data_IF_227273696466
#
_entry.id   IF_227273696466
#
_cell.length_a   1.000
_cell.length_b   1.000
_cell.length_c   1.000
_cell.angle_alpha   90.00
_cell.angle_beta   90.00
_cell.angle_gamma   90.00
#
_symmetry.space_group_name_H-M   'P 1'
#
loop_
_entity.id
_entity.type
_entity.pdbx_description
1 polymer ?
#
# COMPACT_ATOMS: atom_id res chain seq x y z
N UNK A 1 0.88 -12.83 17.18
CA UNK A 1 -0.16 -12.90 15.97
C UNK A 1 0.03 -11.82 14.85
N UNK A 2 0.44 -10.71 15.09
CA UNK A 2 0.80 -9.69 14.46
C UNK A 2 1.95 -9.61 13.17
N UNK A 3 2.94 -10.14 14.01
CA UNK A 3 4.17 -10.27 13.29
C UNK A 3 4.16 -11.58 12.24
N UNK A 4 3.50 -12.33 12.75
CA UNK A 4 3.33 -13.52 12.20
C UNK A 4 2.70 -13.75 10.88
N UNK A 5 1.28 -13.12 10.50
CA UNK A 5 0.91 -12.63 9.37
C UNK A 5 0.93 -11.62 8.13
N UNK A 6 1.93 -10.92 9.03
CA UNK A 6 3.07 -10.25 8.46
C UNK A 6 3.50 -10.30 7.77
N UNK A 7 5.00 -11.39 8.99
CA UNK A 7 5.91 -12.26 8.25
C UNK A 7 5.64 -13.18 7.07
N UNK A 8 4.54 -13.71 7.23
CA UNK A 8 4.07 -15.02 6.57
C UNK A 8 3.69 -14.80 4.78
N UNK A 9 3.39 -13.27 4.74
CA UNK A 9 3.56 -12.41 3.54
C UNK A 9 4.91 -12.43 2.53
N UNK A 10 5.78 -11.68 3.39
CA UNK A 10 6.59 -11.11 2.76
C UNK A 10 8.17 -12.06 2.78
N UNK A 11 7.95 -13.13 3.68
CA UNK A 11 9.19 -14.03 3.70
C UNK A 11 8.89 -14.49 1.91
N UNK A 12 10.15 -14.77 1.64
CA UNK A 12 10.10 -15.08 0.43
C UNK A 12 9.81 -14.02 -0.83
N UNK A 13 8.71 -13.04 -0.48
CA UNK A 13 8.33 -12.20 -1.43
C UNK A 13 9.13 -11.55 -2.30
N UNK A 14 9.06 -11.15 -3.46
CA UNK A 14 9.86 -10.13 -4.14
C UNK A 14 9.13 -8.87 -4.29
N UNK A 15 9.98 -7.79 -3.74
CA UNK A 15 9.36 -6.48 -4.24
C UNK A 15 9.37 -6.21 -5.52
N UNK A 16 8.18 -6.02 -6.49
CA UNK A 16 7.93 -5.61 -8.14
C UNK A 16 8.17 -4.26 -8.30
N UNK A 17 7.53 -3.47 -7.27
CA UNK A 17 7.08 -2.08 -7.68
C UNK A 17 6.75 -1.47 -6.40
N UNK A 18 7.44 0.38 -6.37
CA UNK A 18 6.40 0.98 -5.18
C UNK A 18 6.31 2.33 -5.73
N UNK A 19 4.94 2.98 -5.86
CA UNK A 19 4.47 4.01 -5.67
C UNK A 19 4.15 5.02 -4.46
N UNK A 20 4.14 6.06 -4.49
CA UNK A 20 4.03 7.01 -3.65
C UNK A 20 2.96 8.27 -3.88
N UNK A 21 1.89 7.78 -3.16
CA UNK A 21 0.57 8.65 -3.35
C UNK A 21 0.76 9.84 -2.19
N UNK A 22 0.17 11.01 -2.85
CA UNK A 22 0.01 12.28 -1.76
C UNK A 22 1.96 13.14 -1.96
N UNK A 23 2.04 13.77 -0.95
CA UNK A 23 3.50 14.18 -0.93
C UNK A 23 4.36 13.40 -1.07
N UNK A 24 5.34 13.92 -2.50
CA UNK A 24 6.70 12.85 -2.83
C UNK A 24 7.81 13.64 -2.27
N UNK A 25 9.00 13.02 -1.96
CA UNK A 25 9.85 14.25 -1.72
C UNK A 25 10.51 15.08 -2.84
N UNK A 26 9.84 15.94 -3.09
CA UNK A 26 10.95 17.07 -4.01
C UNK A 26 10.73 16.72 -5.67
N UNK A 27 10.07 16.44 -6.28
CA UNK A 27 10.09 17.06 -8.08
C UNK A 27 11.20 16.15 -8.80
N UNK A 28 11.22 14.87 -7.77
CA UNK A 28 12.30 14.23 -8.82
C UNK A 28 12.08 13.39 -9.87
N UNK A 29 12.98 13.66 -11.20
CA UNK A 29 12.25 12.72 -12.39
C UNK A 29 12.02 11.97 -12.65
N UNK A 30 12.59 11.13 -11.69
CA UNK A 30 12.93 9.53 -11.78
C UNK A 30 11.59 9.15 -11.32
N UNK A 31 10.64 9.93 -10.47
CA UNK A 31 9.16 10.01 -10.11
C UNK A 31 8.44 10.08 -11.61
N UNK A 32 7.90 8.64 -12.22
CA UNK A 32 6.91 8.45 -13.30
C UNK A 32 5.45 8.09 -12.27
N UNK A 33 4.14 8.83 -13.36
CA UNK A 33 3.35 8.22 -12.91
C UNK A 33 3.05 7.16 -13.69
N UNK A 34 2.15 6.05 -12.31
CA UNK A 34 1.95 4.84 -12.68
C UNK A 34 0.71 4.25 -11.71
N UNK A 35 1.06 2.92 -11.72
CA UNK A 35 -0.39 2.28 -10.80
C UNK A 35 -0.06 1.09 -10.64
N UNK A 36 -0.83 -0.36 -10.12
CA UNK A 36 -0.81 -1.07 -9.71
C UNK A 36 -2.00 -1.75 -10.47
N UNK A 37 -2.11 -2.87 -11.54
CA UNK A 37 -3.23 -3.11 -11.55
C UNK A 37 -4.17 -3.76 -10.97
N UNK A 38 -5.60 -3.51 -11.37
CA UNK A 38 -6.79 -3.98 -10.70
C UNK A 38 -7.41 -3.64 -8.91
N UNK A 39 -6.23 -2.58 -8.63
CA UNK A 39 -5.94 -1.34 -7.44
C UNK A 39 -6.79 -0.22 -7.71
N UNK A 40 -7.97 -0.04 -7.26
CA UNK A 40 -8.26 1.54 -7.13
C UNK A 40 -8.97 1.78 -6.09
N UNK A 41 -8.33 2.95 -5.46
CA UNK A 41 -9.28 3.19 -3.70
C UNK A 41 -8.93 4.92 -3.39
N UNK A 42 -9.67 5.38 -2.91
CA UNK A 42 -9.96 6.89 -2.01
C UNK A 42 -9.97 7.02 -0.91
N UNK A 43 -8.82 7.86 -0.64
CA UNK A 43 -8.67 8.10 0.53
C UNK A 43 -9.50 9.44 1.35
N UNK A 44 -9.62 9.61 2.27
CA UNK A 44 -10.77 10.68 3.34
C UNK A 44 -9.80 11.44 3.75
N UNK A 45 -8.55 11.80 4.42
CA UNK A 45 -7.35 12.37 5.18
C UNK A 45 -6.79 12.97 4.07
N UNK A 46 -6.30 12.49 3.26
CA UNK A 46 -5.44 12.56 2.23
C UNK A 46 -3.74 12.76 2.82
N UNK A 47 -3.83 11.53 3.64
CA UNK A 47 -2.26 11.21 4.10
C UNK A 47 -1.28 10.61 3.13
N UNK A 48 -0.14 10.91 2.87
CA UNK A 48 0.76 10.61 2.38
C UNK A 48 0.89 8.99 2.29
N UNK A 49 0.94 8.56 1.25
CA UNK A 49 1.20 6.39 0.99
C UNK A 49 2.21 5.95 0.55
N UNK A 50 2.91 5.27 0.50
CA UNK A 50 3.54 4.08 -0.16
C UNK A 50 2.86 3.22 -0.17
N UNK A 51 3.11 2.96 -1.82
CA UNK A 51 1.52 1.52 -2.09
C UNK A 51 3.12 0.84 -3.05
N UNK A 52 2.92 -0.09 -2.43
CA UNK A 52 4.09 -1.63 -3.05
C UNK A 52 3.38 -2.51 -2.88
N UNK A 53 4.27 -3.34 -4.70
CA UNK A 53 3.18 -4.65 -4.99
C UNK A 53 4.25 -5.27 -4.81
N UNK A 54 4.37 -6.59 -4.56
CA UNK A 54 5.18 -7.39 -4.41
C UNK A 54 4.67 -9.32 -4.88
N UNK A 55 5.33 -10.23 -5.15
CA UNK A 55 5.05 -11.30 -5.63
C UNK A 55 5.96 -11.90 -4.84
N UNK A 56 5.24 -13.49 -4.12
CA UNK A 56 5.58 -14.89 -3.48
C UNK A 56 4.74 -15.86 -4.21
N UNK A 57 4.99 -17.11 -3.84
CA UNK A 57 4.41 -18.26 -4.67
C UNK A 57 3.01 -18.68 -4.19
N UNK A 58 2.42 -17.71 -3.26
CA UNK A 58 0.55 -17.47 -3.61
C UNK A 58 0.50 -16.16 -4.18
N UNK A 59 1.02 -15.79 -5.08
CA UNK A 59 0.57 -14.43 -6.01
C UNK A 59 1.35 -13.28 -5.48
N UNK A 60 0.64 -12.11 -6.42
CA UNK A 60 1.08 -10.84 -6.00
C UNK A 60 -0.33 -10.50 -5.46
N UNK A 61 0.52 -9.55 -4.39
CA UNK A 61 -0.71 -9.05 -3.40
C UNK A 61 0.15 -7.58 -3.01
N UNK A 62 -0.73 -6.87 -2.68
CA UNK A 62 -0.18 -4.79 -2.44
C UNK A 62 -0.27 -4.99 -1.23
N UNK A 63 0.57 -4.14 -0.78
CA UNK A 63 1.04 -3.31 0.93
C UNK A 63 0.68 -1.61 0.74
N UNK A 64 -0.01 -0.83 0.82
CA UNK A 64 -0.16 0.39 1.39
C UNK A 64 -0.05 0.56 2.84
N UNK A 65 1.02 1.52 2.84
CA UNK A 65 1.65 2.19 4.27
C UNK A 65 0.96 3.62 4.54
N UNK A 66 0.84 4.06 5.32
CA UNK A 66 0.27 5.41 6.01
C UNK A 66 1.82 5.87 6.35
N UNK A 67 2.54 6.56 5.57
CA UNK A 67 3.39 7.46 5.68
C UNK A 67 4.21 8.39 6.36
N UNK A 68 2.49 9.00 6.69
CA UNK A 68 3.22 10.54 8.03
C UNK A 68 3.34 9.55 9.29
N UNK A 69 3.65 10.22 9.78
CA UNK A 69 4.28 10.43 11.35
C UNK A 69 3.29 10.59 12.42
N UNK A 70 1.98 11.21 11.84
CA UNK A 70 0.87 11.62 13.09
C UNK A 70 -0.88 11.34 12.58
N UNK A 71 -0.95 11.32 11.42
CA UNK A 71 -1.99 11.43 10.31
C UNK A 71 -2.63 10.08 10.55
N UNK A 72 -3.80 9.83 10.75
CA UNK A 72 -4.61 8.57 10.07
C UNK A 72 -5.41 8.62 8.68
N UNK A 73 -5.23 7.41 8.40
CA UNK A 73 -6.13 7.50 6.78
C UNK A 73 -7.06 6.63 6.83
N UNK A 74 -8.15 6.89 6.68
CA UNK A 74 -9.31 6.09 5.83
C UNK A 74 -9.24 5.68 4.53
N UNK A 75 -9.45 4.73 3.92
CA UNK A 75 -9.41 4.04 2.58
C UNK A 75 -10.45 3.04 2.18
N UNK A 76 -11.23 3.35 1.31
CA UNK A 76 -12.02 2.36 0.34
C UNK A 76 -11.31 2.16 -0.80
N UNK A 77 -11.58 0.90 -0.93
CA UNK A 77 -11.09 0.65 -2.38
C UNK A 77 -11.50 -0.70 -2.81
N UNK A 78 -10.87 -1.33 -3.84
CA UNK A 78 -10.80 -2.69 -4.25
C UNK A 78 -9.48 -2.82 -4.71
N UNK A 79 -9.57 -4.13 -4.59
CA UNK A 79 -7.70 -5.17 -4.98
C UNK A 79 -8.51 -6.31 -5.73
N UNK A 80 -8.26 -6.93 -7.17
CA UNK A 80 -8.68 -8.19 -7.64
C UNK A 80 -9.87 -8.36 -7.40
N UNK A 81 -11.00 -8.01 -7.64
CA UNK A 81 -12.66 -7.88 -7.17
C UNK A 81 -12.90 -7.98 -5.88
N UNK A 82 -12.54 -7.47 -4.68
CA UNK A 82 -12.31 -7.56 -3.52
C UNK A 82 -12.17 -5.92 -2.94
N UNK A 83 -12.95 -5.96 -2.08
CA UNK A 83 -13.65 -4.88 -1.97
C UNK A 83 -12.76 -4.51 -0.64
N UNK A 84 -11.98 -3.36 0.25
CA UNK A 84 -11.75 -3.23 1.48
C UNK A 84 -12.01 -2.00 2.06
N UNK A 85 -12.10 -1.60 3.53
CA UNK A 85 -12.52 -0.11 3.89
C UNK A 85 -11.75 -0.47 5.36
N UNK A 86 -10.64 0.32 5.04
CA UNK A 86 -9.79 0.31 6.43
C UNK A 86 -9.20 1.51 6.93
N UNK A 87 -9.25 1.89 8.02
CA UNK A 87 -8.46 2.73 8.76
C UNK A 87 -7.38 2.07 9.10
N UNK A 88 -6.60 3.17 9.21
CA UNK A 88 -4.54 2.89 9.72
C UNK A 88 -4.31 3.73 9.90
N UNK A 89 -3.38 3.81 10.98
CA UNK A 89 -2.66 5.07 12.23
C UNK A 89 -1.41 5.39 11.15
N UNK A 90 -0.79 6.36 11.51
CA UNK A 90 0.96 6.45 10.85
C UNK A 90 1.69 5.28 11.24
N UNK A 91 2.70 4.87 10.36
CA UNK A 91 3.20 3.62 10.29
C UNK A 91 2.48 2.48 10.10
N UNK A 92 1.17 2.40 10.04
CA UNK A 92 0.77 1.04 10.05
C UNK A 92 0.32 0.87 8.34
N UNK A 93 0.25 -0.70 8.22
CA UNK A 93 0.23 -0.96 7.05
C UNK A 93 -1.12 -1.85 6.72
N UNK A 94 -1.47 -2.06 5.59
CA UNK A 94 -2.33 -3.07 5.16
C UNK A 94 -2.01 -3.64 3.67
N UNK A 95 -2.10 -5.33 3.74
CA UNK A 95 -2.12 -6.34 2.92
C UNK A 95 -3.10 -6.51 1.93
N UNK A 96 -3.35 -6.61 1.03
CA UNK A 96 -4.08 -6.34 0.24
C UNK A 96 -4.01 -7.58 -1.07
N UNK A 97 -4.86 -8.92 -0.90
CA UNK A 97 -5.12 -9.99 -1.60
C UNK A 97 -6.16 -10.27 -2.69
#
# INVERSE_FOLDING_TARGET
MFLKYYADNFIGARLKRVYHKGKVYADYKEYVNGGIEELSFTGEYGASLIVSEFENESGAFVCITNNEQRDIEHLTGEYKNKKFDEWFASGQLIVLK
#
